data_IF_598070528848
#
_entry.id   IF_598070528848
#
_cell.length_a   1.000
_cell.length_b   1.000
_cell.length_c   1.000
_cell.angle_alpha   90.00
_cell.angle_beta   90.00
_cell.angle_gamma   90.00
#
_symmetry.space_group_name_H-M   'P 1'
#
loop_
_entity.id
_entity.type
_entity.pdbx_description
1 polymer ?
#
# COMPACT_ATOMS: atom_id res chain seq x y z
N UNK A 1 -11.39 -10.65 -8.94
CA UNK A 1 -10.71 -9.53 -9.41
C UNK A 1 -8.96 -9.97 -8.77
N UNK A 2 -8.09 -9.66 -8.88
CA UNK A 2 -6.74 -9.53 -7.87
C UNK A 2 -6.64 -8.51 -7.74
N UNK A 3 -6.38 -8.33 -6.56
CA UNK A 3 -5.00 -7.48 -5.88
C UNK A 3 -4.22 -7.01 -6.60
N UNK A 4 -4.18 -5.13 -6.58
CA UNK A 4 -2.87 -4.93 -7.23
C UNK A 4 -1.37 -5.17 -6.56
N UNK A 5 -1.79 -5.60 -5.32
CA UNK A 5 -0.61 -5.80 -4.84
C UNK A 5 -0.13 -7.65 -5.36
N UNK A 6 -0.73 -8.43 -4.97
CA UNK A 6 -1.18 -9.69 -5.82
C UNK A 6 -0.09 -9.87 -6.89
N UNK A 7 -0.76 -8.79 -8.35
CA UNK A 7 -0.46 -8.46 -9.79
C UNK A 7 0.93 -8.17 -9.49
N UNK A 8 1.26 -7.56 -8.78
CA UNK A 8 3.03 -6.77 -8.55
C UNK A 8 3.72 -7.78 -8.04
N UNK A 9 3.69 -8.77 -7.40
CA UNK A 9 4.60 -10.01 -6.92
C UNK A 9 4.46 -10.92 -8.20
N UNK A 10 3.04 -11.35 -8.66
CA UNK A 10 3.43 -12.63 -9.87
C UNK A 10 4.26 -11.73 -11.18
N UNK A 11 3.43 -10.38 -11.30
CA UNK A 11 4.09 -10.07 -12.88
C UNK A 11 5.65 -9.27 -12.36
N UNK A 12 6.00 -8.89 -11.46
CA UNK A 12 7.78 -8.34 -11.68
C UNK A 12 8.02 -9.42 -10.61
N UNK A 13 9.16 -10.75 -11.34
CA UNK A 13 9.86 -11.40 -10.91
C UNK A 13 11.23 -10.52 -9.82
N UNK A 14 11.87 -8.98 -10.61
CA UNK A 14 12.51 -8.81 -9.47
C UNK A 14 12.08 -7.68 -7.80
N UNK A 15 10.87 -7.97 -7.79
CA UNK A 15 9.83 -7.39 -6.56
C UNK A 15 10.85 -7.56 -5.16
N UNK A 16 10.92 -7.10 -4.42
CA UNK A 16 11.57 -7.39 -3.56
C UNK A 16 12.91 -7.94 -3.73
N UNK A 17 14.06 -8.23 -4.59
CA UNK A 17 15.12 -8.80 -4.38
C UNK A 17 15.97 -7.34 -3.77
N UNK A 18 16.64 -8.13 -3.13
CA UNK A 18 17.80 -7.42 -2.16
C UNK A 18 17.34 -6.85 -0.50
N UNK A 19 15.64 -7.15 0.05
CA UNK A 19 15.76 -6.69 0.83
C UNK A 19 16.05 -7.42 1.88
N UNK A 20 16.37 -6.73 3.03
CA UNK A 20 17.22 -7.75 4.01
C UNK A 20 16.16 -7.58 5.19
N UNK A 21 14.87 -7.27 5.06
CA UNK A 21 13.75 -7.50 6.25
C UNK A 21 12.48 -7.26 5.49
N UNK A 22 11.36 -7.94 5.84
CA UNK A 22 10.41 -8.14 5.48
C UNK A 22 8.81 -8.23 6.41
N UNK A 23 7.89 -7.51 6.34
CA UNK A 23 7.18 -7.19 7.71
C UNK A 23 5.68 -6.73 6.69
N UNK A 24 4.27 -7.50 7.12
CA UNK A 24 3.10 -7.89 6.78
C UNK A 24 1.99 -8.14 7.25
N UNK A 25 0.96 -7.52 6.74
CA UNK A 25 -0.17 -7.75 8.15
C UNK A 25 -1.61 -7.02 7.17
N UNK A 26 -2.14 -6.66 8.34
CA UNK A 26 -3.45 -5.90 7.92
C UNK A 26 -3.93 -4.87 9.34
N UNK A 27 -4.30 -3.78 8.17
CA UNK A 27 -4.35 -2.29 9.85
C UNK A 27 -5.97 -2.16 9.29
N UNK A 28 -6.31 -1.57 9.88
CA UNK A 28 -7.76 -0.63 10.15
C UNK A 28 -7.40 0.72 9.71
N UNK A 29 -7.46 1.11 8.82
CA UNK A 29 -7.47 2.93 8.26
C UNK A 29 -8.17 4.06 9.06
N UNK A 30 -7.98 5.35 8.83
CA UNK A 30 -8.50 5.77 9.90
C UNK A 30 -10.31 5.76 9.29
N UNK A 31 -10.44 5.40 7.96
CA UNK A 31 -11.79 5.69 7.15
C UNK A 31 -12.55 4.39 7.50
N UNK A 32 -11.58 3.12 8.63
CA UNK A 32 -12.69 2.43 8.75
C UNK A 32 -12.39 1.48 8.16
N UNK A 33 -11.31 1.48 6.63
CA UNK A 33 -11.19 0.05 6.03
C UNK A 33 -10.01 -0.99 6.43
N UNK A 34 -10.70 -2.07 5.94
CA UNK A 34 -9.01 -2.87 5.81
C UNK A 34 -8.04 -2.92 5.02
N UNK A 35 -6.55 -2.90 5.58
CA UNK A 35 -5.83 -2.32 4.30
C UNK A 35 -5.05 -3.36 4.64
N UNK A 36 -4.82 -4.15 3.48
CA UNK A 36 -3.09 -5.11 3.46
C UNK A 36 -2.25 -3.86 3.58
N UNK A 37 -0.85 -4.13 4.21
CA UNK A 37 0.22 -3.49 4.44
C UNK A 37 1.45 -4.80 4.26
N UNK A 38 2.58 -4.15 3.25
CA UNK A 38 3.90 -4.70 3.14
C UNK A 38 5.03 -4.01 3.21
N UNK A 39 5.98 -3.95 4.17
CA UNK A 39 7.13 -3.72 4.23
C UNK A 39 8.02 -4.24 4.06
N UNK A 40 9.40 -3.60 2.90
CA UNK A 40 10.29 -4.38 2.23
C UNK A 40 11.42 -2.96 3.02
N UNK A 41 12.60 -3.66 3.69
CA UNK A 41 13.52 -3.12 4.58
C UNK A 41 14.76 -2.99 3.40
N UNK A 42 15.41 -2.29 3.09
CA UNK A 42 16.87 -2.39 2.31
C UNK A 42 17.70 -1.97 3.32
N UNK A 43 19.25 -1.74 2.98
CA UNK A 43 20.17 -1.32 3.06
C UNK A 43 20.08 0.35 3.07
N UNK A 44 19.69 0.92 2.30
CA UNK A 44 19.15 2.43 2.44
C UNK A 44 18.24 2.80 2.29
N UNK A 45 17.09 1.84 1.98
CA UNK A 45 15.06 2.43 2.39
C UNK A 45 14.33 1.72 3.01
N UNK A 46 14.00 1.98 3.20
CA UNK A 46 12.11 0.98 3.07
C UNK A 46 11.27 1.37 2.39
N UNK A 47 10.66 0.35 1.47
CA UNK A 47 9.31 0.81 0.98
C UNK A 47 8.17 -0.23 1.51
N UNK A 48 7.47 0.69 1.94
CA UNK A 48 5.87 0.33 2.20
C UNK A 48 4.52 0.40 0.93
N UNK A 49 4.61 -0.42 1.02
CA UNK A 49 2.92 -1.16 0.15
C UNK A 49 1.47 -0.74 0.72
N UNK A 50 0.37 -0.31 0.40
CA UNK A 50 -0.50 -0.05 1.02
C UNK A 50 -1.70 -0.72 -0.20
N UNK A 51 -2.28 -2.10 0.42
CA UNK A 51 -3.97 -2.01 -0.81
C UNK A 51 -4.99 -2.25 0.00
N UNK A 52 -5.58 -1.67 -0.41
CA UNK A 52 -7.25 -1.02 -0.45
C UNK A 52 -8.19 -1.96 -1.32
N UNK A 53 -8.69 -3.15 -0.84
CA UNK A 53 -9.03 -4.41 -1.44
C UNK A 53 -10.28 -4.36 -1.44
N UNK A 54 -11.67 -4.17 -1.57
CA UNK A 54 -13.13 -4.21 -1.50
C UNK A 54 -13.62 -4.59 -2.78
N UNK A 55 -14.03 -5.89 -2.57
CA UNK A 55 -14.92 -6.18 -3.56
C UNK A 55 -16.69 -6.70 -2.88
N UNK A 56 -16.79 -6.11 -1.65
CA UNK A 56 -18.21 -6.29 -0.98
C UNK A 56 -19.19 -5.44 -1.65
N UNK A 57 -19.10 -3.99 -1.93
CA UNK A 57 -19.88 -3.27 -2.19
C UNK A 57 -19.08 -2.35 -3.18
N UNK A 58 -20.18 -1.96 -3.97
CA UNK A 58 -19.57 -0.58 -4.98
C UNK A 58 -19.23 0.70 -3.90
N UNK A 59 -18.59 1.58 -4.21
CA UNK A 59 -17.48 1.31 -5.94
C UNK A 59 -16.53 0.38 -5.39
N UNK A 60 -16.61 -0.73 -5.80
CA UNK A 60 -15.57 -2.09 -5.57
C UNK A 60 -13.96 -0.88 -6.02
N UNK A 61 -12.63 -1.21 -4.67
CA UNK A 61 -11.39 -0.99 -4.81
C UNK A 61 -10.56 -1.22 -4.53
N UNK A 62 -9.76 -1.21 -5.65
CA UNK A 62 -8.79 -1.85 -5.83
C UNK A 62 -7.08 -1.11 -6.26
N UNK A 63 -6.70 -0.36 -5.06
CA UNK A 63 -6.17 0.54 -4.76
C UNK A 63 -4.58 0.01 -4.25
N UNK A 64 -3.20 0.30 -4.47
CA UNK A 64 -2.34 0.18 -4.26
C UNK A 64 -1.37 1.31 -4.39
N UNK A 65 -1.53 2.05 -2.59
CA UNK A 65 -0.80 2.74 -2.64
C UNK A 65 1.26 2.43 -2.25
N UNK A 66 2.36 3.07 -2.51
CA UNK A 66 3.42 3.08 -1.82
C UNK A 66 4.40 4.51 -1.67
N UNK A 67 4.85 3.79 -0.60
CA UNK A 67 5.79 4.88 -0.05
C UNK A 67 7.34 4.43 0.06
N UNK A 68 8.27 5.54 -0.60
CA UNK A 68 9.36 4.59 -0.17
C UNK A 68 10.56 5.99 0.23
N UNK A 69 11.28 5.52 1.45
CA UNK A 69 12.27 6.96 1.99
C UNK A 69 13.15 5.75 2.62
N UNK A 70 14.09 7.00 3.18
CA UNK A 70 15.47 6.28 4.10
C UNK A 70 14.66 5.40 5.66
N UNK A 71 13.24 6.11 5.92
CA UNK A 71 12.89 5.54 7.24
C UNK A 71 11.80 5.10 7.35
N UNK A 72 11.26 3.64 7.92
CA UNK A 72 10.24 3.57 7.98
C UNK A 72 9.18 4.45 8.13
N UNK A 73 9.20 5.00 8.98
CA UNK A 73 8.73 5.96 9.37
C UNK A 73 7.48 7.05 8.28
N UNK A 74 8.99 7.79 7.84
CA UNK A 74 9.02 8.09 6.30
C UNK A 74 8.32 7.76 5.05
N UNK A 75 8.61 6.19 5.22
CA UNK A 75 8.18 5.30 4.21
C UNK A 75 6.39 5.30 4.45
N UNK A 76 6.11 5.03 5.43
CA UNK A 76 5.09 5.12 5.76
C UNK A 76 3.90 5.75 5.73
N UNK A 77 4.03 7.14 6.24
CA UNK A 77 3.85 8.67 6.37
C UNK A 77 3.36 8.66 4.74
N UNK A 78 4.52 8.57 3.69
CA UNK A 78 4.15 8.75 2.21
C UNK A 78 3.39 7.97 1.72
N UNK A 79 3.21 6.61 2.17
CA UNK A 79 2.27 5.41 1.38
C UNK A 79 0.70 5.98 1.99
N UNK A 80 0.46 6.47 3.26
CA UNK A 80 -0.61 6.94 4.00
C UNK A 80 -1.38 7.62 2.58
N UNK A 81 -0.52 8.74 2.92
CA UNK A 81 -0.96 10.09 1.87
C UNK A 81 -1.25 9.70 0.10
N UNK A 82 -0.67 8.88 -0.26
CA UNK A 82 -0.81 8.14 -1.62
C UNK A 82 -2.20 7.23 -1.31
N UNK A 83 -2.22 6.61 -0.03
CA UNK A 83 -3.22 5.98 -0.21
C UNK A 83 -4.17 6.60 -0.26
N UNK A 84 -4.80 7.61 0.72
CA UNK A 84 -6.25 8.98 1.00
C UNK A 84 -6.06 9.80 -0.84
N UNK A 85 -5.59 9.96 -0.71
CA UNK A 85 -4.84 10.46 -2.59
C UNK A 85 -5.73 10.23 -3.65
N UNK A 86 -5.47 9.04 -3.63
CA UNK A 86 -6.31 7.76 -4.32
C UNK A 86 -7.93 7.27 -4.19
N UNK A 87 -7.74 7.03 -2.69
CA UNK A 87 -9.04 6.09 -2.63
C UNK A 87 -10.22 7.52 -1.66
N UNK A 88 -10.06 8.72 -1.30
CA UNK A 88 -10.88 9.09 -0.78
C UNK A 88 -10.79 10.86 -1.35
N UNK A 89 -9.75 10.92 -2.16
CA UNK A 89 -9.86 12.53 -2.64
C UNK A 89 -10.98 13.27 -3.51
N UNK A 90 -11.76 12.70 -3.62
CA UNK A 90 -13.02 12.88 -4.29
C UNK A 90 -14.06 13.68 -3.72
N UNK A 91 -14.17 13.75 -2.25
CA UNK A 91 -15.29 14.58 -1.40
C UNK A 91 -15.38 16.15 -1.16
N UNK A 92 -14.41 16.52 -2.12
CA UNK A 92 -14.46 18.74 -2.09
C UNK A 92 -15.19 18.71 -3.75
N UNK A 93 -16.07 18.47 -4.20
CA UNK A 93 -16.60 19.48 -5.23
C UNK A 93 -17.83 19.92 -4.13
N UNK A 94 -17.85 21.23 -4.38
CA UNK A 94 -18.74 22.05 -3.75
C UNK A 94 -20.29 22.61 -4.41
#
# INVERSE_FOLDING_TARGET
MKSKLKKLFEDDKSFGTDSIGFDNGFMQNQHGDLVDYMILEYVDRFDVYLNLYDEGKPPYRNILAKGSAKTKEEAQMLAIEELDRFAYSNDIIH
#
